data_IF_037955793907
#
_entry.id   IF_037955793907
#
_cell.length_a   1.000
_cell.length_b   1.000
_cell.length_c   1.000
_cell.angle_alpha   90.00
_cell.angle_beta   90.00
_cell.angle_gamma   90.00
#
_symmetry.space_group_name_H-M   'P 1'
#
loop_
_entity.id
_entity.type
_entity.pdbx_description
1 polymer ?
#
# COMPACT_ATOMS: atom_id res chain seq x y z
N UNK A 1 11.22 -12.91 16.34
CA UNK A 1 10.74 -12.98 14.89
C UNK A 1 11.63 -11.82 14.54
N UNK A 2 12.84 -12.24 13.95
CA UNK A 2 13.46 -11.14 13.13
C UNK A 2 13.38 -10.26 11.82
N UNK A 3 12.92 -9.21 11.88
CA UNK A 3 12.06 -8.36 11.15
C UNK A 3 12.91 -7.33 10.20
N UNK A 4 14.54 -7.72 10.44
CA UNK A 4 15.48 -6.50 9.76
C UNK A 4 15.17 -6.44 8.25
N UNK A 5 14.89 -7.78 7.69
CA UNK A 5 14.28 -7.54 6.48
C UNK A 5 13.24 -6.87 5.79
N UNK A 6 12.40 -6.01 6.87
CA UNK A 6 11.99 -4.88 6.68
C UNK A 6 12.37 -3.94 5.67
N UNK A 7 13.74 -3.19 6.27
CA UNK A 7 14.37 -2.04 5.62
C UNK A 7 15.01 -2.23 4.01
N UNK A 8 15.43 -3.80 3.98
CA UNK A 8 15.66 -4.33 2.42
C UNK A 8 14.73 -4.16 1.60
N UNK A 9 13.23 -4.11 2.32
CA UNK A 9 12.07 -3.78 1.64
C UNK A 9 11.16 -2.50 1.00
N UNK A 10 11.72 -1.87 1.70
CA UNK A 10 11.29 -0.07 2.13
C UNK A 10 9.85 -0.38 2.80
N UNK A 11 9.54 -1.30 3.95
CA UNK A 11 8.39 -1.73 4.61
C UNK A 11 8.65 -1.34 5.83
N UNK A 12 7.82 0.10 6.44
CA UNK A 12 7.78 0.69 7.51
C UNK A 12 6.65 -0.05 8.15
N UNK A 13 6.39 0.50 9.36
CA UNK A 13 5.99 0.32 11.06
C UNK A 13 3.99 0.88 9.68
N UNK A 14 3.92 1.90 9.11
CA UNK A 14 2.51 2.74 8.76
C UNK A 14 3.01 2.34 7.56
N UNK A 15 2.51 2.05 6.41
CA UNK A 15 2.36 1.80 5.15
C UNK A 15 1.23 2.57 4.18
N UNK A 16 1.36 3.91 3.38
CA UNK A 16 0.74 3.96 2.38
C UNK A 16 -0.09 2.31 1.61
N UNK A 17 -1.45 2.07 1.49
CA UNK A 17 -1.97 0.84 0.54
C UNK A 17 -2.20 1.17 -0.58
N UNK A 18 -1.99 2.51 -1.51
CA UNK A 18 -2.23 2.83 -2.92
C UNK A 18 -1.48 3.42 -3.36
N UNK A 19 -0.84 3.04 -4.74
CA UNK A 19 -0.29 3.61 -5.63
C UNK A 19 -0.62 3.72 -6.70
N UNK A 20 -1.33 5.59 -6.82
CA UNK A 20 -1.39 5.46 -8.17
C UNK A 20 -0.70 6.49 -9.10
N UNK A 21 0.48 6.42 -9.69
CA UNK A 21 1.42 7.27 -10.60
C UNK A 21 2.54 7.75 -8.91
N UNK A 22 2.28 7.62 -7.88
CA UNK A 22 2.82 7.84 -6.73
C UNK A 22 2.11 7.16 -5.38
N UNK A 23 2.95 6.95 -4.80
CA UNK A 23 2.13 6.34 -2.94
C UNK A 23 1.35 7.61 -3.24
N UNK A 24 0.13 7.29 -2.55
CA UNK A 24 -1.27 8.40 -2.21
C UNK A 24 -1.07 8.42 -0.63
N UNK A 25 -1.76 9.70 -0.24
CA UNK A 25 -1.34 10.02 1.01
C UNK A 25 -2.34 8.81 2.15
N UNK A 26 -2.00 8.00 3.09
CA UNK A 26 -2.95 7.46 3.83
C UNK A 26 -4.72 7.80 4.43
N UNK A 27 -5.35 7.13 4.07
CA UNK A 27 -7.03 7.45 4.42
C UNK A 27 -7.50 7.50 5.82
N UNK A 28 -6.10 7.14 7.00
CA UNK A 28 -6.05 7.25 8.02
C UNK A 28 -7.05 6.27 8.44
N UNK A 29 -7.42 5.18 7.87
CA UNK A 29 -8.17 4.13 8.35
C UNK A 29 -7.12 2.63 7.79
N UNK A 30 -6.70 2.01 9.31
CA UNK A 30 -5.57 0.92 8.76
C UNK A 30 -5.76 -0.48 9.05
N UNK A 31 -5.77 -0.94 8.11
CA UNK A 31 -5.37 -2.63 7.93
C UNK A 31 -4.23 -3.25 9.09
N UNK A 32 -4.23 -4.21 10.06
CA UNK A 32 -3.24 -4.80 11.03
C UNK A 32 -2.80 -5.82 10.09
N UNK A 33 -1.51 -6.27 9.47
CA UNK A 33 -0.97 -7.31 9.03
C UNK A 33 0.09 -7.53 10.34
N UNK A 34 -1.21 -9.13 10.61
CA UNK A 34 -0.98 -10.25 11.57
C UNK A 34 0.23 -11.83 11.23
N UNK A 35 0.72 -11.70 12.01
CA UNK A 35 1.86 -12.84 12.06
C UNK A 35 1.05 -14.38 12.28
N UNK A 36 0.80 -15.21 11.59
CA UNK A 36 0.01 -16.47 11.58
C UNK A 36 0.60 -17.41 12.51
N UNK A 37 2.08 -17.17 13.26
CA UNK A 37 3.07 -17.96 14.08
C UNK A 37 2.27 -17.77 15.25
N UNK A 38 2.23 -16.39 15.65
CA UNK A 38 1.90 -15.49 16.77
C UNK A 38 0.70 -14.73 17.22
N UNK A 39 0.21 -14.57 16.42
CA UNK A 39 -0.69 -13.49 16.64
C UNK A 39 0.20 -12.03 16.31
N UNK A 40 0.72 -11.80 16.24
CA UNK A 40 2.15 -10.57 16.53
C UNK A 40 1.59 -9.63 15.53
N UNK A 41 1.56 -8.06 15.68
CA UNK A 41 0.93 -6.94 14.57
C UNK A 41 2.80 -7.28 13.95
N UNK A 42 2.81 -7.20 12.67
CA UNK A 42 3.96 -7.26 12.07
C UNK A 42 4.10 -5.67 11.57
N UNK A 43 2.85 -4.72 10.86
CA UNK A 43 2.78 -3.93 10.13
C UNK A 43 1.45 -3.13 9.94
N UNK A 44 1.02 -1.80 9.62
CA UNK A 44 0.19 -1.72 9.02
C UNK A 44 -0.01 -1.35 7.87
N UNK A 45 -1.28 -1.85 7.11
CA UNK A 45 -1.40 -0.56 5.80
C UNK A 45 -2.49 0.24 5.45
N UNK A 46 -2.60 1.18 5.08
CA UNK A 46 -3.77 2.26 5.20
C UNK A 46 -4.52 1.64 4.03
N UNK A 47 -6.34 1.36 4.18
CA UNK A 47 -7.15 1.49 3.00
C UNK A 47 -7.42 2.20 2.08
N UNK A 48 -7.66 1.53 1.10
CA UNK A 48 -8.47 2.83 -0.08
C UNK A 48 -9.63 3.22 0.41
N UNK A 49 -9.47 4.78 0.00
CA UNK A 49 -11.29 4.97 0.38
C UNK A 49 -11.30 4.97 -1.20
N UNK A 50 -12.71 5.71 -1.62
CA UNK A 50 -13.44 5.37 -2.66
C UNK A 50 -12.28 6.80 -3.63
N UNK A 51 -11.96 7.80 -3.12
CA UNK A 51 -11.14 8.57 -3.53
C UNK A 51 -10.15 8.06 -4.32
N UNK A 52 -9.21 6.57 -3.43
CA UNK A 52 -8.14 6.52 -3.91
C UNK A 52 -8.21 5.34 -4.93
N UNK A 53 -9.06 4.98 -4.85
CA UNK A 53 -10.24 3.91 -6.27
C UNK A 53 -10.30 4.74 -7.32
N UNK A 54 -10.87 5.91 -7.26
CA UNK A 54 -11.05 6.50 -8.92
C UNK A 54 -9.60 6.59 -9.01
N UNK A 55 -8.87 7.71 -8.59
CA UNK A 55 -7.75 7.75 -8.69
C UNK A 55 -6.66 7.25 -9.26
N UNK A 56 -6.92 5.84 -9.04
CA UNK A 56 -5.98 4.62 -9.29
C UNK A 56 -6.95 4.26 -10.59
N UNK A 57 -7.51 4.46 -10.90
CA UNK A 57 -8.51 3.93 -12.09
C UNK A 57 -8.12 5.04 -13.48
N UNK A 58 -8.07 5.89 -12.74
CA UNK A 58 -7.33 7.18 -13.73
C UNK A 58 -6.27 7.30 -13.95
N UNK A 59 -5.37 7.08 -13.05
CA UNK A 59 -4.14 6.89 -13.28
C UNK A 59 -3.03 5.89 -14.30
N UNK A 60 -4.16 4.51 -13.83
CA UNK A 60 -3.91 3.13 -14.78
C UNK A 60 -4.31 3.08 -16.26
N UNK A 61 -5.47 3.73 -16.29
CA UNK A 61 -5.86 4.37 -17.69
C UNK A 61 -5.06 5.34 -18.78
N UNK A 62 -4.38 6.10 -17.93
CA UNK A 62 -3.63 7.03 -18.76
C UNK A 62 -2.47 6.14 -19.00
N UNK A 63 -1.54 5.74 -18.29
CA UNK A 63 -0.21 4.56 -18.14
C UNK A 63 -0.81 3.50 -19.28
N UNK A 64 -2.04 2.84 -19.38
CA UNK A 64 -2.75 2.21 -20.61
C UNK A 64 -2.35 2.63 -21.55
N UNK A 65 -2.80 3.93 -21.62
CA UNK A 65 -2.98 4.23 -23.03
C UNK A 65 -1.33 4.81 -24.34
N UNK A 66 -0.18 4.81 -23.17
CA UNK A 66 1.00 4.63 -23.40
C UNK A 66 1.19 3.54 -23.66
N UNK A 67 1.24 2.45 -22.69
CA UNK A 67 1.79 1.17 -22.37
C UNK A 67 1.40 0.72 -23.70
N UNK A 68 0.36 0.54 -24.37
CA UNK A 68 -0.20 -0.35 -25.48
C UNK A 68 0.33 -0.02 -27.04
N UNK A 69 1.00 0.85 -27.06
CA UNK A 69 1.51 1.38 -27.89
C UNK A 69 3.14 0.87 -28.57
#
# INVERSE_FOLDING_TARGET
MDLSFFEALGIQQQNPGVYAAGWRAPSGDWLESRSPIDGSVLATVSKASLEDYEATVQATHDAFLEWRT
#
